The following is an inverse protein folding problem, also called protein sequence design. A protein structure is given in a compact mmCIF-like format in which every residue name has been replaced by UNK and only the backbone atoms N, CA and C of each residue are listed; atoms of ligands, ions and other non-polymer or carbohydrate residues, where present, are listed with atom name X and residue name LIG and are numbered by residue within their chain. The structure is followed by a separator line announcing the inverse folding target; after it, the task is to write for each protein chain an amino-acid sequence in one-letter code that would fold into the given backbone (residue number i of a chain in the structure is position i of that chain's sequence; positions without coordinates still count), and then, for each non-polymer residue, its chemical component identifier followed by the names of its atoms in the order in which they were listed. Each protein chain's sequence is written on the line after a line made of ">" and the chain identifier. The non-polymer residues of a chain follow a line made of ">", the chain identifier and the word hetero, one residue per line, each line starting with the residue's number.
data_IF_788390993480
#
_entry.id   IF_788390993480
#
_cell.length_a   1.000
_cell.length_b   1.000
_cell.length_c   1.000
_cell.angle_alpha   90.00
_cell.angle_beta   90.00
_cell.angle_gamma   90.00
#
_symmetry.space_group_name_H-M   'P 1'
#
loop_
_entity.id
_entity.type
_entity.pdbx_description
1 polymer ?
#
# COMPACT_ATOMS: atom_id res chain seq x y z
N UNK A 1 10.91 9.23 4.27
CA UNK A 1 11.04 10.22 3.05
C UNK A 1 12.45 9.82 1.63
N UNK A 2 13.64 10.06 2.01
CA UNK A 2 14.43 10.08 1.40
C UNK A 2 14.36 9.04 0.47
N UNK A 3 13.92 7.81 0.36
CA UNK A 3 14.28 6.53 -0.67
C UNK A 3 13.33 6.90 -1.59
N UNK A 4 12.07 6.97 -1.27
CA UNK A 4 10.91 7.19 -2.09
C UNK A 4 11.12 8.55 -2.99
N UNK A 5 11.81 9.47 -2.49
CA UNK A 5 12.23 11.28 -3.69
C UNK A 5 13.16 10.18 -4.42
N UNK A 6 14.59 9.78 -3.86
CA UNK A 6 15.63 9.16 -5.06
C UNK A 6 14.82 8.38 -5.60
N UNK A 7 13.31 7.40 -5.64
CA UNK A 7 13.06 6.82 -6.50
C UNK A 7 12.33 6.87 -7.75
N UNK A 8 11.70 8.45 -7.37
CA UNK A 8 10.89 8.63 -8.50
C UNK A 8 12.11 9.53 -9.04
N UNK A 9 12.76 10.06 -8.45
CA UNK A 9 14.32 10.69 -9.41
C UNK A 9 14.68 9.28 -10.37
N UNK A 10 15.02 8.33 -9.76
CA UNK A 10 15.47 7.43 -11.13
C UNK A 10 14.70 7.05 -11.69
N UNK A 11 13.37 7.29 -12.08
CA UNK A 11 11.90 6.59 -12.67
C UNK A 11 11.74 7.86 -13.55
N UNK A 12 12.44 9.19 -13.24
CA UNK A 12 12.28 10.35 -14.35
C UNK A 12 11.15 11.20 -13.72
N UNK A 13 10.67 11.41 -12.73
CA UNK A 13 9.49 12.16 -12.08
C UNK A 13 8.46 11.46 -11.85
N UNK A 14 7.27 11.86 -11.03
CA UNK A 14 6.25 11.14 -10.61
C UNK A 14 5.32 10.27 -11.72
N UNK A 15 5.02 11.30 -13.13
CA UNK A 15 4.52 10.93 -14.02
C UNK A 15 5.04 9.69 -14.85
N UNK A 16 6.55 9.28 -14.31
CA UNK A 16 6.88 8.04 -14.79
C UNK A 16 7.32 6.82 -13.94
N UNK A 17 6.55 7.28 -13.11
CA UNK A 17 6.27 6.25 -12.14
C UNK A 17 4.74 5.39 -12.67
N UNK A 18 4.99 4.72 -13.68
CA UNK A 18 4.36 3.62 -14.10
C UNK A 18 4.70 2.06 -14.31
N UNK A 19 4.06 0.86 -14.53
CA UNK A 19 4.59 -0.19 -15.14
C UNK A 19 6.18 -0.48 -16.15
N UNK A 20 5.82 0.63 -17.06
CA UNK A 20 6.83 0.42 -18.02
C UNK A 20 8.12 1.22 -17.20
N UNK A 21 8.02 2.49 -16.95
CA UNK A 21 9.51 3.48 -16.30
C UNK A 21 10.01 2.55 -14.86
N UNK A 22 8.99 1.59 -13.75
CA UNK A 22 9.37 0.59 -12.91
C UNK A 22 10.10 -0.66 -13.65
N UNK A 23 9.80 -1.16 -15.02
CA UNK A 23 10.70 -2.25 -15.27
C UNK A 23 11.98 -2.00 -16.04
N UNK A 24 11.89 -1.01 -16.58
CA UNK A 24 13.28 -0.10 -17.15
C UNK A 24 14.37 -0.12 -16.03
N UNK A 25 14.01 -0.04 -14.67
CA UNK A 25 14.96 -0.12 -13.91
C UNK A 25 15.62 -0.97 -13.50
N UNK A 26 17.19 -1.09 -13.32
CA UNK A 26 17.94 -2.64 -12.88
C UNK A 26 17.88 -2.85 -11.31
N UNK A 27 18.01 -3.87 -10.63
CA UNK A 27 17.73 -3.71 -9.35
C UNK A 27 19.10 -3.47 -8.60
N UNK A 28 20.30 -3.45 -9.65
CA UNK A 28 21.55 -2.76 -9.28
C UNK A 28 21.15 -0.71 -8.88
N UNK A 29 20.37 -0.69 -9.93
CA UNK A 29 20.01 0.74 -9.52
C UNK A 29 19.62 1.35 -8.30
N UNK A 30 18.12 -0.06 -8.31
CA UNK A 30 17.25 0.19 -6.72
C UNK A 30 18.08 0.22 -5.94
N UNK A 31 18.98 -1.03 -6.12
CA UNK A 31 20.27 -1.21 -4.91
C UNK A 31 20.80 0.13 -4.27
N UNK A 32 21.33 0.96 -5.56
CA UNK A 32 21.74 2.27 -5.21
C UNK A 32 21.02 3.25 -4.26
N UNK A 33 19.50 3.03 -4.55
CA UNK A 33 18.87 3.86 -3.85
C UNK A 33 18.18 3.11 -2.51
N UNK A 34 18.63 2.40 -1.75
CA UNK A 34 18.79 1.55 -0.45
C UNK A 34 17.70 0.90 -0.78
N UNK A 35 16.83 0.39 -2.30
CA UNK A 35 16.27 -0.50 -2.18
C UNK A 35 16.71 -1.89 -2.57
N UNK A 36 16.05 -2.57 -0.91
CA UNK A 36 16.58 -4.31 -0.66
C UNK A 36 16.24 -5.26 -1.86
N UNK A 37 17.08 -6.35 -2.66
CA UNK A 37 16.62 -6.69 -3.64
C UNK A 37 15.35 -7.46 -3.24
N UNK A 38 14.65 -7.86 -1.81
CA UNK A 38 13.69 -8.36 -2.10
C UNK A 38 12.27 -7.06 -2.23
N UNK A 39 12.77 -5.82 -1.75
CA UNK A 39 11.53 -4.73 -2.07
C UNK A 39 11.39 -4.57 -3.80
N UNK A 40 13.14 -4.84 -4.10
CA UNK A 40 13.23 -4.51 -5.83
C UNK A 40 12.19 -5.60 -6.24
N UNK A 41 12.30 -6.91 -5.87
CA UNK A 41 11.09 -7.88 -6.64
C UNK A 41 10.20 -7.84 -6.81
N UNK A 42 9.31 -7.27 -5.92
CA UNK A 42 7.94 -6.86 -5.33
C UNK A 42 7.73 -5.88 -6.10
N UNK A 43 8.44 -4.45 -6.37
CA UNK A 43 8.06 -3.79 -7.72
C UNK A 43 7.95 -4.32 -9.18
N UNK A 44 8.72 -4.91 -9.29
CA UNK A 44 9.43 -5.27 -10.35
C UNK A 44 7.79 -6.33 -10.54
N UNK A 45 7.12 -7.04 -10.11
CA UNK A 45 6.38 -8.16 -9.80
C UNK A 45 4.73 -7.34 -9.91
N UNK A 46 4.57 -6.33 -9.68
CA UNK A 46 3.67 -5.47 -9.69
C UNK A 46 3.23 -4.31 -11.06
N UNK A 47 4.80 -4.01 -11.26
CA UNK A 47 5.00 -3.40 -12.78
C UNK A 47 4.26 -4.62 -13.72
N UNK A 48 4.75 -5.88 -13.22
CA UNK A 48 4.61 -6.93 -14.45
C UNK A 48 2.89 -7.17 -14.38
N UNK A 49 2.14 -7.31 -13.61
CA UNK A 49 0.87 -7.49 -13.22
C UNK A 49 0.01 -6.15 -13.39
N UNK A 50 0.56 -5.13 -13.28
CA UNK A 50 0.16 -3.60 -14.55
C UNK A 50 0.56 -3.78 -15.87
N UNK A 51 1.40 -3.97 -16.25
CA UNK A 51 1.54 -4.59 -17.54
C UNK A 51 1.29 -5.73 -18.61
N UNK A 52 0.80 -6.44 -17.58
CA UNK A 52 0.02 -7.83 -18.13
C UNK A 52 -1.32 -7.23 -18.44
N UNK A 53 -1.70 -6.50 -17.54
CA UNK A 53 -3.11 -6.35 -17.82
C UNK A 53 -4.03 -6.93 -16.08
N UNK A 54 -3.09 -7.76 -15.44
CA UNK A 54 -4.26 -8.06 -14.60
C UNK A 54 -4.92 -7.51 -13.43
N UNK A 55 -3.63 -5.83 -13.14
CA UNK A 55 -3.93 -4.86 -12.61
C UNK A 55 -3.88 -3.74 -13.42
N UNK A 56 -5.22 -3.07 -12.80
CA UNK A 56 -5.17 -1.65 -13.11
C UNK A 56 -5.79 -1.00 -12.49
N UNK A 57 -5.66 0.63 -12.78
CA UNK A 57 -5.90 1.55 -11.71
C UNK A 57 -7.76 1.21 -11.53
N UNK A 58 -8.47 1.28 -12.91
CA UNK A 58 -9.85 0.86 -12.48
C UNK A 58 -10.36 -0.30 -11.43
N UNK A 59 -9.66 -1.65 -11.88
CA UNK A 59 -9.94 -2.61 -10.99
C UNK A 59 -9.62 -2.68 -9.46
N UNK A 60 -8.23 -1.40 -9.30
CA UNK A 60 -7.80 -1.12 -8.03
C UNK A 60 -9.04 -0.20 -7.22
N UNK A 61 -9.47 0.84 -7.98
CA UNK A 61 -10.98 1.67 -7.62
C UNK A 61 -12.19 0.54 -7.42
N UNK A 62 -12.56 -0.24 -8.37
CA UNK A 62 -13.35 -0.60 -8.12
C UNK A 62 -13.27 -2.55 -6.79
N UNK A 63 -12.10 -2.19 -6.41
CA UNK A 63 -11.46 -3.36 -5.75
C UNK A 63 -12.45 -3.76 -4.50
N UNK A 64 -13.26 -4.43 -4.06
CA UNK A 64 -14.17 -4.72 -2.67
C UNK A 64 -13.07 -5.71 -2.48
N UNK A 65 -14.10 -6.24 -0.99
CA UNK A 65 -12.87 -7.17 0.29
C UNK A 65 -12.92 -8.04 -0.70
N UNK A 66 -13.47 -8.77 -1.57
CA UNK A 66 -13.25 -10.21 -1.93
C UNK A 66 -12.41 -10.40 -3.41
N UNK A 67 -11.95 -8.75 -3.83
CA UNK A 67 -11.36 -8.60 -4.37
C UNK A 67 -9.52 -8.68 -3.87
N UNK A 68 -9.58 -9.07 -2.93
CA UNK A 68 -8.49 -8.78 -2.03
C UNK A 68 -7.49 -9.94 -2.62
N UNK A 69 -7.77 -10.75 -3.34
CA UNK A 69 -6.82 -11.84 -4.00
C UNK A 69 -6.05 -11.02 -4.68
N UNK A 70 -6.29 -10.17 -5.99
CA UNK A 70 -5.68 -9.68 -7.11
C UNK A 70 -4.44 -9.04 -6.38
N UNK A 71 -4.20 -8.43 -5.65
CA UNK A 71 -3.40 -7.72 -4.70
C UNK A 71 -2.32 -8.72 -3.97
N UNK A 72 -2.99 -9.43 -3.04
CA UNK A 72 -1.84 -10.68 -2.72
C UNK A 72 -1.47 -11.83 -3.66
N UNK A 73 -1.93 -12.09 -4.66
CA UNK A 73 -1.38 -12.69 -5.93
C UNK A 73 0.50 -12.32 -5.78
N UNK A 74 0.52 -11.24 -5.67
CA UNK A 74 2.09 -10.14 -6.13
C UNK A 74 2.85 -10.73 -4.32
N UNK A 75 3.67 -11.11 -4.76
CA UNK A 75 4.55 -12.38 -3.73
C UNK A 75 5.30 -10.92 -2.77
N UNK A 76 4.80 -10.56 -1.69
CA UNK A 76 5.54 -9.91 -0.82
C UNK A 76 3.90 -8.95 -0.55
N UNK A 77 3.18 -8.88 -0.84
CA UNK A 77 1.78 -8.33 -0.29
C UNK A 77 0.92 -9.61 0.39
N UNK A 78 1.13 -8.64 1.39
CA UNK A 78 0.35 -9.80 2.68
C UNK A 78 -0.78 -9.32 2.83
N UNK A 79 -1.93 -9.47 3.64
CA UNK A 79 -3.26 -9.10 3.83
C UNK A 79 -3.37 -7.66 4.40
N UNK A 80 -2.32 -7.72 5.37
CA UNK A 80 -2.14 -6.27 6.11
C UNK A 80 -1.79 -4.71 5.21
N UNK A 81 -1.13 -5.19 4.15
CA UNK A 81 -0.70 -4.18 2.93
C UNK A 81 -1.72 -3.91 2.06
N UNK A 82 -2.61 -4.85 2.36
CA UNK A 82 -3.92 -4.39 1.57
C UNK A 82 -4.64 -4.04 2.13
N UNK A 83 -5.08 -3.95 3.16
CA UNK A 83 -5.74 -3.34 4.23
C UNK A 83 -5.33 -1.85 4.54
N UNK A 84 -4.01 -1.71 4.82
CA UNK A 84 -3.46 -0.63 4.47
C UNK A 84 -3.65 0.22 3.47
N UNK A 85 -3.29 -0.55 2.22
CA UNK A 85 -3.92 0.50 0.71
C UNK A 85 -5.47 0.86 1.16
N UNK A 86 -6.21 0.29 1.43
CA UNK A 86 -7.58 0.63 0.92
C UNK A 86 -8.24 1.16 1.80
N UNK A 87 -7.88 1.44 3.57
CA UNK A 87 -7.74 2.43 4.24
C UNK A 87 -7.47 4.05 3.80
N UNK A 88 -6.07 4.03 3.63
CA UNK A 88 -5.49 5.55 3.09
C UNK A 88 -5.58 5.57 1.34
N UNK A 89 -5.73 4.78 0.44
CA UNK A 89 -5.40 5.11 -0.72
C UNK A 89 -6.97 5.13 -1.14
N UNK A 90 -7.92 4.20 -0.95
CA UNK A 90 -9.29 3.70 -1.57
C UNK A 90 -10.28 5.13 -0.83
N UNK A 91 -9.71 5.69 0.54
CA UNK A 91 -10.26 5.50 1.31
C UNK A 91 -12.04 5.35 1.90
N UNK A 92 -11.37 3.66 2.14
CA UNK A 92 -12.44 2.39 3.08
C UNK A 92 -12.02 2.62 4.16
N UNK A 93 -12.66 3.39 5.19
CA UNK A 93 -12.69 3.16 6.76
C UNK A 93 -13.41 2.36 7.04
N UNK A 94 -14.16 1.24 6.71
CA UNK A 94 -14.54 0.17 6.95
C UNK A 94 -14.40 -1.15 7.00
N UNK A 95 -12.91 -0.97 6.21
CA UNK A 95 -11.83 -1.83 6.30
C UNK A 95 -10.92 -2.24 7.74
N UNK A 96 -11.20 -3.09 8.64
CA UNK A 96 -10.41 -3.60 9.65
C UNK A 96 -9.26 -4.25 9.48
N UNK A 97 -8.22 -4.05 10.38
CA UNK A 97 -6.82 -4.31 10.17
C UNK A 97 -6.83 -5.55 11.75
N UNK A 98 -7.46 -6.68 11.24
CA UNK A 98 -7.45 -8.03 12.38
C UNK A 98 -6.49 -8.57 12.25
N UNK A 99 -5.36 -8.43 11.30
CA UNK A 99 -4.02 -9.02 12.06
C UNK A 99 -2.72 -7.62 12.10
N UNK A 100 -3.52 -7.12 12.59
CA UNK A 100 -2.43 -5.86 12.93
C UNK A 100 -2.00 -5.99 15.03
N UNK A 101 -0.98 -6.32 14.88
CA UNK A 101 -0.49 -5.83 16.66
C UNK A 101 -0.62 -5.32 17.39
N UNK A 102 -0.87 -4.11 16.44
CA UNK A 102 -1.18 -2.87 17.16
C UNK A 102 -2.78 -3.02 17.58
N UNK A 103 -3.35 -2.69 16.21
CA UNK A 103 -5.04 -3.11 17.17
C UNK A 103 -5.20 -4.32 17.66
N UNK A 104 -4.75 -5.20 17.94
CA UNK A 104 -4.78 -6.23 18.86
C UNK A 104 -4.42 -5.89 20.20
N UNK A 105 -3.26 -5.47 20.48
CA UNK A 105 -2.89 -5.00 21.57
C UNK A 105 -3.89 -3.98 22.40
N UNK A 106 -4.27 -3.14 21.40
CA UNK A 106 -4.80 -2.03 21.67
C UNK A 106 -6.59 -2.03 21.78
N UNK A 107 -7.17 -3.55 20.96
CA UNK A 107 -7.99 -3.66 21.86
C UNK A 107 -8.35 -4.50 22.63
N UNK A 108 -6.94 -5.23 23.32
CA UNK A 108 -6.65 -6.13 24.68
C UNK A 108 -6.88 -4.87 25.47
N UNK A 109 -6.16 -3.91 25.28
CA UNK A 109 -6.31 -3.16 26.61
C UNK A 109 -7.59 -2.67 26.79
N UNK A 110 -8.27 -2.15 25.53
CA UNK A 110 -9.44 -1.84 26.08
C UNK A 110 -10.37 -2.44 26.98
N UNK A 111 -10.35 -3.88 26.36
CA UNK A 111 -11.21 -5.47 27.19
C UNK A 111 -10.95 -5.42 28.46
N UNK A 112 -9.39 -4.51 28.70
CA UNK A 112 -9.35 -5.08 30.31
C UNK A 112 -10.32 -3.90 31.26
N UNK A 113 -10.43 -2.45 30.37
CA UNK A 113 -10.88 -1.79 31.10
C UNK A 113 -12.23 -1.20 31.42
N UNK A 114 -13.47 -2.65 30.99
CA UNK A 114 -14.86 -2.37 31.04
C UNK A 114 -15.13 -2.00 32.19
N UNK A 115 -14.69 -0.21 32.51
CA UNK A 115 -16.08 0.64 32.74
C UNK A 115 -16.09 1.58 31.72
N UNK A 116 -15.97 1.10 30.80
CA UNK A 116 -16.13 1.94 29.40
C UNK A 116 -17.52 2.03 28.69
N UNK A 117 -18.42 3.03 28.53
CA UNK A 117 -20.17 3.37 27.90
C UNK A 117 -19.52 3.51 26.22
N UNK A 118 -19.96 2.45 25.62
CA UNK A 118 -19.59 2.53 24.29
C UNK A 118 -20.80 3.75 23.74
N UNK A 119 -20.26 5.08 23.64
CA UNK A 119 -20.51 5.77 23.09
C UNK A 119 -19.13 6.97 22.34
N UNK A 120 -19.96 7.55 21.24
CA UNK A 120 -18.80 8.22 20.14
C UNK A 120 -18.24 7.22 19.52
N UNK A 121 -18.69 6.87 18.42
CA UNK A 121 -18.63 7.06 16.88
C UNK A 121 -18.14 8.50 16.47
N UNK A 122 -17.12 8.98 16.69
CA UNK A 122 -16.74 9.95 16.02
C UNK A 122 -15.25 10.55 16.18
N UNK A 123 -14.76 11.34 14.76
CA UNK A 123 -12.91 11.91 15.17
C UNK A 123 -11.86 11.23 14.76
N UNK A 124 -12.13 9.81 14.28
CA UNK A 124 -10.95 9.52 13.22
C UNK A 124 -11.07 10.19 11.94
N UNK A 125 -10.57 11.85 11.76
CA UNK A 125 -9.96 11.92 10.65
C UNK A 125 -9.11 11.85 10.08
N UNK A 126 -9.04 10.92 9.25
CA UNK A 126 -7.37 10.74 8.63
C UNK A 126 -7.27 12.35 7.83
N UNK A 127 -5.68 12.64 8.31
CA UNK A 127 -5.70 13.89 7.74
C UNK A 127 -5.40 13.86 5.95
N UNK A 128 -6.03 14.19 5.20
CA UNK A 128 -5.63 13.93 3.57
C UNK A 128 -4.53 14.16 2.99
N UNK A 129 -3.28 13.31 3.44
CA UNK A 129 -2.52 12.98 2.43
C UNK A 129 -3.27 12.91 1.28
N UNK A 130 -3.63 13.43 0.20
CA UNK A 130 -4.40 13.26 -1.11
C UNK A 130 -3.92 11.92 -1.91
N UNK A 131 -4.41 10.72 -1.13
CA UNK A 131 -3.79 10.00 -1.84
C UNK A 131 -4.49 9.66 -3.07
N UNK A 132 -4.83 10.21 -4.66
CA UNK A 132 -5.70 9.48 -5.01
C UNK A 132 -5.32 8.14 -5.54
N UNK A 133 -6.47 7.33 -5.85
CA UNK A 133 -6.02 5.47 -5.79
C UNK A 133 -5.32 5.89 -7.33
N UNK A 134 -4.02 6.19 -7.29
CA UNK A 134 -3.46 6.13 -8.30
C UNK A 134 -2.40 4.81 -8.35
N UNK A 135 -1.63 3.94 -9.07
CA UNK A 135 -0.66 3.59 -9.36
C UNK A 135 0.43 3.57 -8.51
N UNK A 136 0.68 4.64 -8.54
CA UNK A 136 1.58 5.09 -7.50
C UNK A 136 1.70 4.83 -6.16
N UNK A 137 0.00 5.52 -5.76
CA UNK A 137 0.42 5.01 -4.36
C UNK A 137 0.55 3.47 -4.19
N UNK A 138 0.36 2.30 -4.71
CA UNK A 138 0.63 0.62 -4.11
C UNK A 138 2.09 1.02 -4.56
N UNK A 139 2.76 1.79 -5.30
CA UNK A 139 4.14 1.31 -5.14
C UNK A 139 4.97 2.28 -4.20
N UNK A 140 4.28 3.02 -3.51
CA UNK A 140 4.80 3.50 -2.28
C UNK A 140 4.76 2.36 -1.23
N UNK A 141 4.12 1.52 -0.94
CA UNK A 141 3.90 0.54 -0.03
C UNK A 141 5.33 0.07 -0.19
N UNK A 142 5.90 -0.24 -0.90
CA UNK A 142 6.93 -0.98 -1.24
C UNK A 142 8.12 -0.57 -1.07
N UNK A 143 8.42 1.00 -0.51
CA UNK A 143 9.61 1.95 -0.96
C UNK A 143 9.50 2.58 0.73
N UNK A 144 8.68 2.84 1.83
CA UNK A 144 8.41 2.71 2.91
C UNK A 144 9.30 1.35 3.41
#
# INVERSE_FOLDING_TARGET
>A
MLIYTHFIQLCGGEACINSEGVLAQRAIQLRQIRISCLKASYLHHLAMKYQSGILSDAAIVNMDDKSFTMLTMVSGIGSWYVHIFMIFSLHRPDVLLVNDLGIRKGVQLLRWSTHVVADEKDDWVPRPFLWVPKSISIFHLFVF
#
